data_IF_864850433168
#
_entry.id   IF_864850433168
#
_cell.length_a   1.000
_cell.length_b   1.000
_cell.length_c   1.000
_cell.angle_alpha   90.00
_cell.angle_beta   90.00
_cell.angle_gamma   90.00
#
_symmetry.space_group_name_H-M   'P 1'
#
loop_
_entity.id
_entity.type
_entity.pdbx_description
1 polymer ?
#
# COMPACT_ATOMS: atom_id res chain seq x y z
N UNK A 1 10.19 -3.43 16.39
CA UNK A 1 9.77 -4.76 16.75
C UNK A 1 10.19 -5.71 15.41
N UNK A 2 10.56 -6.77 16.01
CA UNK A 2 10.97 -7.68 14.69
C UNK A 2 10.41 -9.04 15.34
N UNK A 3 10.08 -9.94 14.13
CA UNK A 3 10.20 -10.99 14.33
C UNK A 3 11.61 -12.09 14.61
N UNK A 4 11.31 -13.08 15.72
CA UNK A 4 11.98 -13.65 16.47
C UNK A 4 12.96 -14.94 15.59
N UNK A 5 13.67 -15.33 15.27
CA UNK A 5 14.23 -16.11 14.68
C UNK A 5 15.01 -17.20 15.38
N UNK A 6 14.79 -18.55 15.07
CA UNK A 6 15.23 -19.81 15.38
C UNK A 6 16.70 -20.24 14.50
N UNK A 7 17.75 -20.71 15.04
CA UNK A 7 18.65 -21.24 14.08
C UNK A 7 18.83 -21.54 13.04
N UNK A 8 17.99 -22.72 12.71
CA UNK A 8 17.45 -23.00 11.62
C UNK A 8 16.75 -21.80 10.34
N UNK A 9 16.60 -20.78 10.96
CA UNK A 9 16.22 -19.36 10.13
C UNK A 9 14.73 -19.70 9.88
N UNK A 10 13.77 -20.13 11.03
CA UNK A 10 12.69 -20.64 11.05
C UNK A 10 11.67 -19.05 12.00
N UNK A 11 10.99 -18.62 12.27
CA UNK A 11 9.95 -17.91 13.12
C UNK A 11 9.89 -18.33 14.11
N UNK A 12 10.02 -18.21 15.06
CA UNK A 12 9.25 -18.66 16.60
C UNK A 12 8.92 -17.67 17.42
N UNK A 13 8.88 -16.35 17.33
CA UNK A 13 8.21 -15.53 17.87
C UNK A 13 8.05 -14.43 17.14
N UNK A 14 7.83 -13.74 18.02
CA UNK A 14 7.76 -11.62 18.40
C UNK A 14 8.56 -11.21 19.26
N UNK A 15 9.12 -9.83 18.94
CA UNK A 15 9.19 -8.73 19.59
C UNK A 15 8.39 -7.79 19.55
N UNK A 16 7.47 -6.87 20.67
CA UNK A 16 6.87 -6.15 20.95
C UNK A 16 6.91 -4.83 22.10
N UNK A 17 6.53 -4.10 21.68
CA UNK A 17 6.40 -2.73 22.64
C UNK A 17 5.42 -2.68 22.87
N UNK A 18 4.70 -2.76 24.38
CA UNK A 18 3.99 -2.11 25.05
C UNK A 18 3.48 -0.68 24.72
N UNK A 19 3.38 -0.33 24.28
CA UNK A 19 3.54 1.82 23.93
C UNK A 19 2.76 2.05 25.07
N UNK A 20 1.94 1.53 26.00
CA UNK A 20 1.53 1.92 26.88
C UNK A 20 2.37 2.06 28.36
N UNK A 21 2.75 1.14 28.62
CA UNK A 21 3.76 0.89 29.40
C UNK A 21 5.46 1.31 29.45
N UNK A 22 5.35 1.51 28.27
CA UNK A 22 6.81 1.26 27.39
C UNK A 22 7.71 -0.13 27.79
N UNK A 23 6.92 -1.07 28.17
CA UNK A 23 8.19 -2.65 28.64
C UNK A 23 7.91 -3.22 26.87
N UNK A 24 9.07 -3.68 26.61
CA UNK A 24 9.42 -4.60 25.85
C UNK A 24 8.70 -6.08 25.97
N UNK A 25 8.69 -6.79 25.25
CA UNK A 25 8.32 -8.10 25.20
C UNK A 25 8.85 -8.85 24.33
N UNK A 26 8.81 -10.46 24.72
CA UNK A 26 9.57 -11.27 23.59
C UNK A 26 8.28 -12.49 23.97
N UNK A 27 7.60 -12.56 22.81
CA UNK A 27 6.32 -13.80 22.52
C UNK A 27 7.06 -15.17 21.87
N UNK A 28 6.99 -16.08 22.68
CA UNK A 28 7.41 -17.42 22.10
C UNK A 28 5.93 -17.69 21.55
N UNK A 29 6.32 -18.21 20.08
CA UNK A 29 4.93 -19.37 18.96
C UNK A 29 5.36 -19.89 19.01
N UNK A 30 4.52 -21.01 18.35
CA UNK A 30 4.67 -22.12 17.39
C UNK A 30 4.73 -21.81 16.00
N UNK A 31 3.87 -20.61 15.59
CA UNK A 31 3.62 -20.06 14.21
C UNK A 31 3.29 -18.53 14.97
N UNK A 32 3.22 -17.63 13.89
CA UNK A 32 3.22 -16.52 13.50
C UNK A 32 2.20 -16.47 12.73
N UNK A 33 1.13 -15.28 12.98
CA UNK A 33 0.50 -15.25 11.31
C UNK A 33 0.70 -13.88 11.68
N UNK A 34 1.41 -12.74 10.30
CA UNK A 34 1.10 -11.39 10.32
C UNK A 34 -0.17 -11.20 9.60
N UNK A 35 -0.70 -10.07 10.15
CA UNK A 35 -2.20 -9.70 9.80
C UNK A 35 -2.18 -7.74 9.80
N UNK A 36 -1.05 -7.10 9.69
CA UNK A 36 -0.68 -5.76 10.47
C UNK A 36 -1.62 -4.86 9.35
N UNK A 37 -2.52 -5.53 8.08
CA UNK A 37 -3.03 -4.37 7.28
C UNK A 37 -2.22 -4.07 6.08
N UNK A 38 -2.75 -3.13 5.24
CA UNK A 38 -1.90 -2.56 4.29
C UNK A 38 -1.12 -1.80 4.77
N UNK A 39 0.02 -0.46 3.66
CA UNK A 39 0.69 0.12 4.08
C UNK A 39 0.68 1.41 3.41
N UNK A 40 -0.39 2.14 3.58
CA UNK A 40 -1.07 3.30 2.29
C UNK A 40 -0.55 4.48 2.79
N UNK A 41 -0.48 4.69 4.08
CA UNK A 41 0.35 5.95 4.28
C UNK A 41 1.77 6.55 4.02
N UNK A 42 2.43 6.17 3.03
CA UNK A 42 3.46 6.23 2.50
C UNK A 42 3.43 7.09 1.84
N UNK A 43 2.17 7.87 1.14
CA UNK A 43 2.30 9.03 0.59
C UNK A 43 1.86 10.29 0.85
N UNK A 44 1.71 11.48 0.77
CA UNK A 44 0.96 13.05 0.75
C UNK A 44 -0.08 13.05 1.40
N UNK A 45 -0.62 12.20 -0.03
CA UNK A 45 -2.10 12.54 0.12
C UNK A 45 -2.55 10.70 -0.33
N UNK A 46 -3.21 9.82 0.88
CA UNK A 46 -3.55 8.84 1.39
C UNK A 46 -4.94 8.75 2.16
N UNK A 47 -5.64 7.81 1.74
CA UNK A 47 -6.69 7.06 2.40
C UNK A 47 -5.94 6.78 4.18
N UNK A 48 -5.05 5.94 3.93
CA UNK A 48 -4.37 5.08 4.84
C UNK A 48 -4.18 6.01 5.95
N UNK A 49 -4.61 5.10 7.35
CA UNK A 49 -4.61 5.84 8.81
C UNK A 49 -3.49 5.76 9.19
N UNK A 50 -2.93 6.53 10.24
CA UNK A 50 -2.26 6.21 11.25
C UNK A 50 -0.87 5.51 11.14
N UNK A 51 -1.54 4.37 12.00
CA UNK A 51 -0.85 3.06 11.64
C UNK A 51 -0.24 1.98 10.38
N UNK A 52 -0.74 2.90 9.24
CA UNK A 52 -0.46 2.52 8.28
C UNK A 52 1.05 2.43 7.31
N UNK A 53 1.89 2.35 7.89
CA UNK A 53 3.70 2.91 7.85
C UNK A 53 3.92 1.47 6.99
N UNK A 54 3.67 0.61 6.96
CA UNK A 54 4.75 -0.54 6.52
C UNK A 54 5.41 -1.30 7.36
N UNK A 55 5.40 -1.54 8.67
CA UNK A 55 5.97 -2.46 9.40
C UNK A 55 6.05 -3.60 9.77
N UNK A 56 4.71 -4.36 8.96
CA UNK A 56 4.15 -5.69 8.09
C UNK A 56 5.30 -6.32 7.43
N UNK A 57 5.71 -5.35 6.49
CA UNK A 57 6.69 -5.22 5.19
C UNK A 57 7.99 -5.32 5.85
N UNK A 58 8.74 -4.52 6.82
CA UNK A 58 9.65 -4.35 6.68
C UNK A 58 10.31 -4.91 7.67
N UNK A 59 8.95 -6.10 9.03
CA UNK A 59 9.51 -6.87 9.63
C UNK A 59 9.74 -8.32 8.75
N UNK A 60 8.98 -8.62 7.86
CA UNK A 60 8.74 -9.60 7.11
C UNK A 60 10.54 -9.55 6.27
N UNK A 61 10.45 -9.03 5.79
CA UNK A 61 11.64 -8.66 4.58
C UNK A 61 12.88 -8.62 5.32
N UNK A 62 12.99 -8.14 6.92
CA UNK A 62 13.82 -8.35 7.83
C UNK A 62 14.46 -9.58 7.91
N UNK A 63 13.35 -10.47 8.04
CA UNK A 63 13.19 -12.09 8.34
C UNK A 63 13.45 -12.53 7.33
N UNK A 64 13.45 -12.40 5.94
CA UNK A 64 14.41 -13.07 4.89
C UNK A 64 12.98 -13.47 4.15
N UNK A 65 11.49 -13.07 4.75
CA UNK A 65 10.60 -12.89 3.50
C UNK A 65 10.92 -12.33 2.43
N UNK A 66 10.30 -13.15 1.10
CA UNK A 66 10.00 -12.59 0.02
C UNK A 66 8.87 -11.61 -0.39
N UNK A 67 8.81 -10.63 -1.30
CA UNK A 67 8.07 -9.78 -1.71
C UNK A 67 7.83 -10.14 -2.82
N UNK A 68 6.28 -9.69 -3.36
CA UNK A 68 5.63 -9.69 -4.84
C UNK A 68 4.99 -8.64 -5.60
N UNK A 69 5.33 -8.04 -6.27
CA UNK A 69 4.61 -7.01 -6.93
C UNK A 69 4.72 -5.90 -6.26
N UNK A 70 5.59 -5.61 -5.46
CA UNK A 70 5.36 -4.46 -4.87
C UNK A 70 5.40 -3.48 -5.09
N UNK A 71 5.69 -2.85 -6.08
CA UNK A 71 5.15 -1.81 -7.34
C UNK A 71 3.70 -1.23 -7.40
N UNK A 72 2.90 -2.40 -7.35
CA UNK A 72 1.58 -2.30 -7.86
C UNK A 72 0.83 -1.72 -6.87
N UNK A 73 0.76 -0.59 -6.93
CA UNK A 73 -0.06 0.54 -5.89
C UNK A 73 -1.50 0.51 -6.52
N UNK A 74 -2.20 1.04 -5.79
CA UNK A 74 -4.01 1.53 -6.12
C UNK A 74 -4.10 2.97 -5.62
N UNK A 75 -4.71 3.35 -6.61
CA UNK A 75 -5.33 4.72 -6.53
C UNK A 75 -6.60 5.17 -6.44
N UNK A 76 -7.29 5.46 -5.89
CA UNK A 76 -8.58 6.05 -5.97
C UNK A 76 -8.40 7.11 -6.40
N UNK A 77 -9.80 7.52 -7.05
CA UNK A 77 -9.60 8.95 -8.16
C UNK A 77 -10.46 10.22 -7.51
N UNK A 78 -11.73 9.55 -6.43
CA UNK A 78 -13.35 10.43 -6.36
C UNK A 78 -12.69 10.41 -5.16
N UNK A 79 -12.02 10.92 -4.68
CA UNK A 79 -11.63 11.39 -3.05
C UNK A 79 -11.79 12.79 -3.28
N UNK A 80 -11.86 13.37 -2.40
CA UNK A 80 -12.46 15.37 -2.12
C UNK A 80 -11.25 15.69 -2.09
N UNK A 81 -10.82 16.76 -3.04
CA UNK A 81 -9.53 17.40 -3.05
C UNK A 81 -9.44 18.61 -1.85
N UNK A 82 -10.87 19.18 -1.64
CA UNK A 82 -10.71 20.46 -0.46
C UNK A 82 -11.65 20.25 0.36
N UNK A 83 -11.19 20.50 1.89
CA UNK A 83 -9.90 20.90 2.13
C UNK A 83 -9.46 19.82 2.03
N UNK A 84 -7.49 19.71 1.81
CA UNK A 84 -6.68 18.29 1.99
C UNK A 84 -7.28 17.28 2.87
N UNK A 85 -7.53 17.62 4.22
CA UNK A 85 -7.99 16.89 5.12
C UNK A 85 -8.87 16.02 4.96
N UNK A 86 -10.07 16.14 3.97
CA UNK A 86 -11.09 15.24 3.24
C UNK A 86 -10.64 14.39 2.57
N UNK A 87 -9.22 14.06 2.43
CA UNK A 87 -8.88 13.12 1.43
C UNK A 87 -9.09 10.98 1.89
N UNK A 88 -10.17 11.35 2.58
CA UNK A 88 -10.80 10.01 2.90
C UNK A 88 -12.49 9.94 2.95
N UNK A 89 -12.50 10.95 2.26
CA UNK A 89 -14.11 11.31 1.48
C UNK A 89 -14.02 10.97 0.07
N UNK A 90 -15.07 9.69 0.21
CA UNK A 90 -14.80 9.41 -1.28
C UNK A 90 -16.71 9.49 -1.85
N UNK A 91 -16.44 10.00 -2.80
CA UNK A 91 -17.69 10.13 -4.73
C UNK A 91 -17.10 8.28 -5.04
N UNK A 92 -18.11 7.28 -4.71
CA UNK A 92 -17.17 6.04 -4.91
C UNK A 92 -18.28 5.75 -6.36
N UNK A 93 -17.65 5.60 -7.44
CA UNK A 93 -17.79 4.97 -8.64
C UNK A 93 -18.84 3.64 -8.71
N UNK A 94 -18.29 2.82 -7.73
CA UNK A 94 -19.09 1.49 -7.67
C UNK A 94 -20.34 1.82 -7.98
N UNK A 95 -21.06 0.50 -8.84
CA UNK A 95 -22.46 0.24 -8.90
C UNK A 95 -23.84 0.59 -8.07
N UNK A 96 -24.53 1.78 -8.48
CA UNK A 96 -25.70 1.46 -7.26
C UNK A 96 -26.30 0.33 -7.59
N UNK A 97 -26.80 -0.83 -7.39
CA UNK A 97 -26.98 -1.96 -7.03
C UNK A 97 -28.43 -2.04 -7.97
N UNK A 98 -28.84 -1.24 -7.54
CA UNK A 98 -30.45 -1.26 -7.99
C UNK A 98 -30.81 -0.13 -8.65
N UNK A 99 -29.88 0.52 -9.29
CA UNK A 99 -30.23 1.50 -10.26
C UNK A 99 -29.45 1.47 -11.85
N UNK A 100 -29.59 1.98 -13.05
CA UNK A 100 -29.03 1.97 -14.69
C UNK A 100 -28.23 2.90 -14.20
N UNK A 101 -28.24 3.91 -13.10
CA UNK A 101 -27.05 4.87 -12.72
C UNK A 101 -25.88 4.70 -12.07
N UNK A 102 -24.74 5.80 -12.11
CA UNK A 102 -23.72 5.85 -10.93
C UNK A 102 -23.51 7.32 -10.90
N UNK A 103 -22.22 7.29 -10.21
CA UNK A 103 -21.37 8.48 -9.93
C UNK A 103 -20.85 8.33 -11.16
N UNK A 104 -20.39 10.01 -11.89
CA UNK A 104 -19.90 10.15 -13.19
C UNK A 104 -18.89 10.82 -12.82
N UNK A 105 -17.67 11.26 -13.38
CA UNK A 105 -16.71 12.31 -13.72
C UNK A 105 -16.82 12.88 -14.91
N UNK A 106 -16.44 14.17 -14.51
CA UNK A 106 -16.20 15.20 -15.46
C UNK A 106 -15.53 15.87 -15.21
N UNK A 107 -14.34 16.57 -16.40
CA UNK A 107 -13.26 17.16 -15.98
C UNK A 107 -13.51 18.98 -16.07
N UNK A 108 -12.74 20.12 -16.43
CA UNK A 108 -12.55 21.90 -15.42
C UNK A 108 -13.61 21.98 -16.66
N UNK A 109 -13.33 21.33 -18.01
CA UNK A 109 -14.70 21.30 -19.17
C UNK A 109 -15.92 21.36 -19.16
N UNK A 110 -16.76 20.83 -18.17
CA UNK A 110 -18.10 20.17 -18.22
C UNK A 110 -18.11 18.95 -18.84
N UNK A 111 -17.13 18.03 -19.26
CA UNK A 111 -17.29 17.07 -20.63
C UNK A 111 -17.64 15.67 -19.18
N UNK A 112 -18.42 15.18 -19.81
CA UNK A 112 -18.22 13.19 -19.09
C UNK A 112 -17.16 13.10 -19.59
N UNK A 113 -16.22 12.09 -18.96
CA UNK A 113 -15.24 11.14 -19.23
C UNK A 113 -15.03 9.67 -18.26
N UNK A 114 -15.93 9.21 -17.73
CA UNK A 114 -15.88 8.39 -16.99
C UNK A 114 -17.28 7.93 -15.96
N UNK A 115 -18.00 7.27 -16.49
CA UNK A 115 -19.17 6.89 -15.79
C UNK A 115 -18.91 5.20 -15.95
N UNK A 116 -19.51 4.40 -14.41
CA UNK A 116 -18.99 2.90 -14.57
C UNK A 116 -20.08 2.37 -15.11
N UNK A 117 -21.71 2.89 -15.46
CA UNK A 117 -22.51 2.04 -15.89
C UNK A 117 -22.83 2.34 -17.52
N UNK A 118 -21.39 2.61 -17.77
CA UNK A 118 -21.33 3.28 -19.55
C UNK A 118 -19.75 2.54 -20.20
N UNK A 119 -19.02 2.96 -19.08
CA UNK A 119 -17.47 2.94 -19.42
C UNK A 119 -17.15 1.31 -18.84
N UNK A 120 -17.38 0.65 -17.86
CA UNK A 120 -17.37 -0.68 -17.43
C UNK A 120 -18.27 -1.04 -16.67
N UNK A 121 -19.58 -1.60 -17.10
CA UNK A 121 -20.39 -1.74 -16.59
C UNK A 121 -21.10 -3.17 -16.03
N UNK A 122 -19.64 -3.96 -16.06
CA UNK A 122 -19.72 -5.44 -15.10
C UNK A 122 -18.57 -5.24 -14.48
N UNK A 123 -18.20 -4.10 -13.94
CA UNK A 123 -17.11 -4.09 -12.76
C UNK A 123 -17.77 -3.67 -11.38
N UNK A 124 -17.49 -4.64 -10.58
CA UNK A 124 -17.59 -3.79 -9.39
C UNK A 124 -16.79 -2.95 -8.36
N UNK A 125 -15.77 -2.92 -9.34
CA UNK A 125 -14.46 -1.94 -8.86
C UNK A 125 -13.66 -1.46 -9.78
N UNK A 126 -14.29 -0.03 -10.73
CA UNK A 126 -13.78 -0.33 -12.20
C UNK A 126 -12.63 1.02 -12.20
N UNK A 127 -12.15 0.97 -10.74
CA UNK A 127 -10.78 1.87 -10.56
C UNK A 127 -9.18 2.36 -11.22
N UNK A 128 -9.41 0.88 -11.92
CA UNK A 128 -8.40 0.63 -12.59
C UNK A 128 -8.44 1.64 -13.98
N UNK A 129 -10.14 1.60 -14.54
CA UNK A 129 -10.26 1.85 -15.77
C UNK A 129 -10.61 3.73 -15.93
N UNK A 130 -11.15 4.04 -14.29
CA UNK A 130 -11.51 5.50 -13.76
C UNK A 130 -9.98 5.73 -13.95
N UNK A 131 -8.46 5.27 -13.59
CA UNK A 131 -7.76 6.04 -13.40
C UNK A 131 -6.86 6.15 -14.52
N UNK A 132 -7.14 5.18 -15.34
CA UNK A 132 -6.66 5.51 -16.94
C UNK A 132 -7.78 6.26 -17.83
N UNK A 133 -8.79 6.38 -17.65
CA UNK A 133 -9.81 7.69 -17.85
C UNK A 133 -8.87 8.89 -17.64
N UNK A 134 -8.77 8.92 -16.15
CA UNK A 134 -8.59 10.89 -15.78
C UNK A 134 -7.15 10.72 -15.95
N UNK A 135 -6.13 9.65 -16.43
CA UNK A 135 -4.70 9.78 -17.11
C UNK A 135 -4.84 10.78 -18.03
N UNK A 136 -5.88 9.86 -19.16
CA UNK A 136 -6.07 10.86 -20.66
C UNK A 136 -6.49 12.35 -20.46
N UNK A 137 -7.05 12.82 -19.31
CA UNK A 137 -7.56 13.94 -19.43
C UNK A 137 -6.36 14.74 -19.19
N UNK A 138 -5.33 14.10 -17.86
CA UNK A 138 -4.19 15.01 -17.21
C UNK A 138 -3.29 15.27 -18.53
N UNK A 139 -3.26 14.09 -19.58
CA UNK A 139 -1.82 14.00 -20.38
C UNK A 139 -3.06 15.44 -21.46
N UNK A 140 -4.53 15.58 -21.59
CA UNK A 140 -4.84 16.16 -22.38
C UNK A 140 -4.79 17.65 -21.86
N UNK A 141 -4.00 18.08 -20.91
CA UNK A 141 -4.89 19.14 -20.22
C UNK A 141 -5.61 19.48 -19.20
N UNK A 142 -6.86 18.72 -19.47
CA UNK A 142 -8.27 18.84 -18.78
C UNK A 142 -8.49 18.92 -17.31
N UNK A 143 -7.37 18.16 -16.78
CA UNK A 143 -7.07 17.78 -15.33
C UNK A 143 -6.16 17.43 -14.52
N UNK A 144 -6.01 17.46 -13.56
CA UNK A 144 -4.64 16.98 -12.83
C UNK A 144 -5.06 15.76 -11.76
N UNK A 145 -3.85 15.35 -11.40
CA UNK A 145 -3.97 14.28 -10.30
C UNK A 145 -4.48 14.99 -9.25
N UNK A 146 -4.20 15.96 -8.88
CA UNK A 146 -4.72 17.01 -7.47
C UNK A 146 -5.81 17.47 -7.51
N UNK A 147 -6.91 17.61 -8.66
CA UNK A 147 -7.80 18.72 -9.13
C UNK A 147 -7.91 19.09 -10.05
N UNK A 148 -9.32 19.67 -10.24
CA UNK A 148 -9.73 20.38 -11.64
C UNK A 148 -10.29 19.03 -12.65
N UNK A 149 -11.01 18.33 -11.69
CA UNK A 149 -12.51 17.44 -11.78
C UNK A 149 -13.05 17.26 -11.67
N UNK A 150 -14.69 16.88 -10.78
CA UNK A 150 -15.70 16.61 -10.38
C UNK A 150 -16.35 15.37 -10.54
N UNK A 151 -16.69 14.62 -9.22
CA UNK A 151 -17.58 13.68 -9.25
C UNK A 151 -18.54 13.45 -8.84
N UNK A 152 -19.60 12.84 -8.98
CA UNK A 152 -21.15 12.98 -8.27
C UNK A 152 -22.07 12.35 -8.77
N UNK A 153 -23.17 12.25 -7.88
CA UNK A 153 -24.40 11.55 -8.76
C UNK A 153 -25.55 12.80 -8.89
N UNK A 154 -25.48 14.32 -9.80
CA UNK A 154 -26.18 15.47 -10.34
C UNK A 154 -27.05 14.90 -10.82
N UNK A 155 -27.28 13.60 -11.92
CA UNK A 155 -27.62 12.84 -12.59
C UNK A 155 -28.70 12.31 -12.27
N UNK A 156 -28.76 11.81 -10.93
CA UNK A 156 -28.90 10.73 -9.86
C UNK A 156 -30.05 11.90 -9.49
N UNK A 157 -31.37 10.75 -8.77
CA UNK A 157 -32.62 11.58 -7.92
C UNK A 157 -31.98 10.98 -6.85
N UNK A 158 -32.31 12.28 -5.76
CA UNK A 158 -31.74 11.89 -4.66
C UNK A 158 -32.37 10.93 -3.71
N UNK A 159 -33.58 10.37 -4.11
CA UNK A 159 -34.14 9.06 -3.44
C UNK A 159 -33.47 8.11 -3.95
N UNK A 160 -33.11 8.27 -4.92
CA UNK A 160 -32.48 6.44 -5.51
C UNK A 160 -30.69 6.25 -5.01
N UNK A 161 -29.72 7.52 -4.64
CA UNK A 161 -29.11 7.39 -3.89
C UNK A 161 -29.02 7.65 -2.99
N UNK A 162 -29.77 7.91 -1.94
CA UNK A 162 -30.16 7.49 -0.79
C UNK A 162 -30.82 6.20 -0.49
N UNK A 163 -31.32 5.99 -0.99
CA UNK A 163 -31.63 3.96 -1.26
C UNK A 163 -30.64 3.61 -1.36
N UNK A 164 -29.88 3.28 -2.82
CA UNK A 164 -28.35 2.65 -2.99
C UNK A 164 -27.26 2.84 -2.51
N UNK A 165 -26.55 4.11 -1.97
CA UNK A 165 -25.55 4.33 -1.46
C UNK A 165 -25.63 4.84 0.14
N UNK A 166 -24.28 4.59 0.96
CA UNK A 166 -24.41 5.30 2.20
C UNK A 166 -23.74 6.27 2.34
N UNK A 167 -23.78 7.11 1.47
CA UNK A 167 -22.46 8.21 1.44
C UNK A 167 -23.06 9.81 1.72
N UNK A 168 -24.43 9.92 0.98
CA UNK A 168 -25.17 11.14 1.68
C UNK A 168 -25.03 11.82 2.38
N UNK A 169 -25.62 11.17 3.73
CA UNK A 169 -25.22 11.46 4.93
C UNK A 169 -23.81 12.16 5.94
N UNK A 170 -23.02 11.84 4.91
CA UNK A 170 -21.64 12.15 5.59
C UNK A 170 -21.36 13.81 4.62
N UNK A 171 -21.82 13.65 3.53
CA UNK A 171 -21.69 14.78 2.70
C UNK A 171 -22.38 15.66 3.16
N UNK A 172 -23.98 15.54 3.53
CA UNK A 172 -25.19 16.57 4.08
C UNK A 172 -24.57 16.84 5.51
N UNK A 173 -24.09 16.34 6.31
CA UNK A 173 -23.52 16.67 7.68
C UNK A 173 -22.84 17.50 7.97
N UNK A 174 -21.77 18.06 6.49
CA UNK A 174 -20.80 18.92 6.06
C UNK A 174 -21.49 20.39 5.49
N UNK A 175 -22.55 20.15 5.42
CA UNK A 175 -23.37 21.30 4.10
C UNK A 175 -23.23 21.11 3.21
N UNK A 176 -22.51 19.82 2.40
CA UNK A 176 -22.59 19.55 1.26
C UNK A 176 -24.22 19.60 0.84
N UNK A 177 -24.50 19.76 -0.42
CA UNK A 177 -25.35 20.04 -1.18
C UNK A 177 -25.47 18.56 -1.81
N UNK A 178 -25.69 17.48 -1.89
CA UNK A 178 -25.40 16.46 -1.98
C UNK A 178 -26.70 14.93 -1.99
N UNK A 179 -27.45 14.73 -3.04
CA UNK A 179 -26.20 14.18 -4.58
C UNK A 179 -26.54 15.46 -5.54
N UNK A 180 -27.24 16.88 -4.78
CA UNK A 180 -27.21 17.94 -6.51
C UNK A 180 -26.07 18.40 -6.85
N UNK A 181 -25.37 18.60 -6.27
CA UNK A 181 -23.62 18.86 -6.73
C UNK A 181 -22.94 18.01 -7.07
N UNK A 182 -22.11 18.24 -7.96
CA UNK A 182 -21.00 17.56 -8.27
C UNK A 182 -19.67 18.23 -7.24
N UNK A 183 -18.67 17.36 -6.92
CA UNK A 183 -17.83 17.67 -5.86
C UNK A 183 -16.32 17.80 -6.82
N UNK A 184 -15.26 18.44 -6.43
CA UNK A 184 -14.25 18.55 -7.05
C UNK A 184 -13.66 16.84 -6.10
N UNK A 185 -12.88 16.05 -6.94
CA UNK A 185 -11.79 15.26 -6.71
C UNK A 185 -10.24 15.26 -6.78
N UNK A 186 -9.80 14.46 -6.23
CA UNK A 186 -8.12 14.52 -5.97
C UNK A 186 -8.00 13.12 -6.05
N UNK A 187 -6.83 12.50 -6.83
CA UNK A 187 -6.69 11.04 -6.58
C UNK A 187 -5.49 10.90 -5.19
N UNK A 188 -5.81 9.57 -4.19
CA UNK A 188 -4.84 9.26 -3.32
C UNK A 188 -4.59 8.12 -3.35
N UNK A 189 -3.62 7.68 -2.40
CA UNK A 189 -3.27 6.73 -2.66
C UNK A 189 -3.85 5.81 -1.83
N UNK A 190 -4.38 4.48 -1.84
CA UNK A 190 -4.82 3.69 -1.46
C UNK A 190 -4.79 2.18 -1.11
N UNK A 191 -4.88 1.49 -1.81
CA UNK A 191 -3.96 0.25 -1.19
C UNK A 191 -2.88 -0.55 -2.10
N UNK A 192 -2.74 -1.38 -1.77
CA UNK A 192 -1.40 -2.21 -2.31
C UNK A 192 -1.80 -3.89 -3.04
N UNK A 193 -1.81 -3.97 -4.00
CA UNK A 193 -1.79 -5.12 -4.57
C UNK A 193 -0.69 -6.21 -4.39
N UNK A 194 0.40 -5.40 -4.20
CA UNK A 194 1.96 -6.61 -4.15
C UNK A 194 1.74 -6.79 -2.94
N UNK A 195 3.14 -7.57 -2.11
CA UNK A 195 2.75 -8.13 -0.62
C UNK A 195 3.58 -8.87 -0.69
N UNK A 196 4.15 -9.15 0.64
CA UNK A 196 4.96 -10.51 0.93
C UNK A 196 4.50 -11.93 0.46
N UNK A 197 5.16 -12.44 -0.82
CA UNK A 197 5.12 -13.76 -1.46
C UNK A 197 4.37 -14.56 -0.44
N UNK A 198 3.57 -15.36 -0.71
CA UNK A 198 2.85 -16.39 0.39
C UNK A 198 2.28 -17.38 -0.67
N UNK A 199 2.36 -18.95 -0.25
CA UNK A 199 1.02 -19.97 -0.92
C UNK A 199 -0.29 -19.26 -0.70
N UNK A 200 -1.15 -19.09 -1.74
CA UNK A 200 -2.10 -18.82 -1.86
C UNK A 200 -3.49 -19.70 -1.31
N UNK A 201 -3.07 -21.06 -0.58
CA UNK A 201 -3.77 -22.52 -0.75
C UNK A 201 -3.74 -22.23 1.02
N UNK A 202 -2.00 -22.18 1.61
CA UNK A 202 -1.89 -22.10 2.83
C UNK A 202 -1.79 -21.08 4.06
N UNK A 203 -1.45 -19.55 2.57
CA UNK A 203 -0.87 -18.23 3.32
C UNK A 203 0.27 -18.36 4.12
N UNK A 204 1.27 -19.22 3.60
CA UNK A 204 2.66 -19.57 3.79
C UNK A 204 3.51 -18.69 3.20
N UNK A 205 4.41 -18.27 3.88
CA UNK A 205 5.75 -17.38 3.31
C UNK A 205 6.59 -18.10 3.14
N UNK A 206 7.60 -17.18 2.39
CA UNK A 206 8.70 -17.98 1.73
C UNK A 206 9.32 -18.46 3.17
N UNK A 207 9.75 -17.93 4.33
CA UNK A 207 10.10 -17.91 5.79
C UNK A 207 9.08 -19.01 6.55
N UNK A 208 9.74 -20.30 6.47
CA UNK A 208 9.27 -21.36 7.64
C UNK A 208 8.37 -20.91 9.21
N UNK A 209 7.57 -21.13 9.48
CA UNK A 209 6.39 -20.55 10.73
C UNK A 209 6.14 -19.54 10.56
N UNK A 210 6.25 -18.55 9.57
CA UNK A 210 5.65 -17.64 9.13
C UNK A 210 4.69 -17.39 8.14
N UNK A 211 3.37 -17.24 8.43
CA UNK A 211 1.85 -16.83 7.74
C UNK A 211 1.71 -15.65 7.62
N UNK A 212 1.08 -15.05 6.53
CA UNK A 212 0.61 -13.69 6.19
C UNK A 212 -0.72 -13.35 5.68
N UNK A 213 -1.43 -12.87 6.67
CA UNK A 213 -3.26 -12.65 6.34
C UNK A 213 -2.99 -11.19 5.74
N UNK A 214 -4.47 -11.03 5.16
CA UNK A 214 -5.39 -9.65 4.55
C UNK A 214 -4.23 -8.63 4.09
N UNK A 215 -4.14 -7.77 3.72
CA UNK A 215 -3.98 -6.57 2.64
C UNK A 215 -1.90 -6.54 2.85
N UNK A 216 -1.66 -7.36 3.96
CA UNK A 216 -0.24 -7.71 4.10
C UNK A 216 0.33 -8.62 3.03
N UNK A 217 -0.02 -9.68 2.77
CA UNK A 217 0.20 -10.57 1.48
C UNK A 217 0.06 -10.30 0.09
N UNK A 218 0.57 -10.67 -0.87
CA UNK A 218 1.00 -10.34 -2.48
C UNK A 218 -0.56 -10.76 -2.53
N UNK A 219 -1.52 -10.00 -3.33
CA UNK A 219 -2.78 -10.46 -4.05
C UNK A 219 -2.77 -10.00 -5.21
N UNK A 220 -3.67 -10.72 -6.28
CA UNK A 220 -3.97 -10.33 -8.01
C UNK A 220 -4.09 -9.05 -7.78
N UNK A 221 -5.44 -8.88 -7.25
CA UNK A 221 -5.93 -7.61 -7.64
C UNK A 221 -6.28 -6.95 -6.25
N UNK A 222 -5.85 -6.98 -5.35
CA UNK A 222 -5.65 -6.05 -3.95
C UNK A 222 -7.56 -6.20 -3.30
N UNK A 223 -8.11 -6.64 -3.95
CA UNK A 223 -9.77 -6.89 -3.44
C UNK A 223 -9.86 -7.12 -1.83
N UNK A 224 -10.76 -6.40 -1.35
CA UNK A 224 -11.05 -6.30 -0.05
C UNK A 224 -11.42 -8.18 0.10
N UNK A 225 -12.36 -8.65 -0.64
CA UNK A 225 -13.01 -9.65 -0.58
C UNK A 225 -11.53 -10.76 -0.38
N UNK A 226 -10.51 -10.89 -1.17
CA UNK A 226 -9.40 -11.75 -1.00
C UNK A 226 -9.04 -11.58 0.40
N UNK A 227 -8.53 -10.60 0.78
CA UNK A 227 -7.94 -10.06 1.63
C UNK A 227 -8.82 -10.59 3.66
N UNK A 228 -10.35 -10.75 3.05
CA UNK A 228 -11.35 -11.00 4.30
C UNK A 228 -10.61 -12.95 5.02
N UNK A 229 -10.72 -13.38 3.40
CA UNK A 229 -10.69 -15.09 3.53
C UNK A 229 -9.69 -15.52 3.85
N UNK A 230 -8.49 -14.59 3.53
CA UNK A 230 -6.66 -15.25 4.68
C UNK A 230 -6.63 -15.41 5.63
N UNK A 231 -7.29 -14.45 6.28
CA UNK A 231 -7.05 -14.98 7.67
C UNK A 231 -7.74 -16.41 8.76
N UNK A 232 -8.51 -17.13 8.14
CA UNK A 232 -9.15 -18.18 8.37
C UNK A 232 -8.10 -19.27 7.42
N UNK A 233 -7.80 -18.88 6.17
CA UNK A 233 -7.17 -20.07 5.49
C UNK A 233 -5.63 -19.83 6.18
N UNK A 234 -4.90 -19.04 6.97
CA UNK A 234 -3.76 -18.92 7.96
C UNK A 234 -4.51 -19.85 9.17
N UNK A 235 -5.48 -19.51 9.89
CA UNK A 235 -5.71 -20.34 10.94
C UNK A 235 -6.22 -21.77 10.88
N UNK A 236 -6.74 -21.93 9.62
CA UNK A 236 -6.70 -23.67 9.65
C UNK A 236 -5.45 -24.05 9.40
N UNK A 237 -5.01 -23.63 8.38
CA UNK A 237 -3.25 -24.13 7.89
C UNK A 237 -2.56 -24.11 9.36
N UNK A 238 -2.59 -23.39 10.56
CA UNK A 238 -1.67 -23.01 11.53
C UNK A 238 -2.29 -24.51 12.56
N UNK A 239 -3.73 -24.49 12.15
CA UNK A 239 -4.31 -25.65 12.96
C UNK A 239 -4.08 -27.28 12.71
N UNK A 240 -3.68 -27.40 11.45
CA UNK A 240 -3.50 -28.44 10.73
C UNK A 240 -1.76 -28.89 11.13
N UNK A 241 -1.13 -28.18 11.12
CA UNK A 241 0.01 -28.12 11.30
C UNK A 241 0.19 -27.95 12.95
N UNK A 242 -0.20 -27.84 13.76
CA UNK A 242 0.11 -27.26 14.63
C UNK A 242 1.08 -28.77 16.02
N UNK A 243 0.87 -29.42 15.46
CA UNK A 243 1.16 -31.37 15.77
C UNK A 243 2.63 -31.22 15.53
N UNK A 244 3.31 -30.35 14.19
CA UNK A 244 4.32 -30.42 14.13
C UNK A 244 5.37 -29.49 14.33
N UNK A 245 4.55 -27.86 14.81
CA UNK A 245 5.05 -27.21 14.63
C UNK A 245 5.67 -27.03 16.43
N UNK A 246 6.82 -26.99 16.56
CA UNK A 246 7.63 -26.76 17.76
C UNK A 246 7.59 -25.53 18.16
N UNK A 247 7.08 -24.99 19.55
CA UNK A 247 7.61 -23.50 20.31
C UNK A 247 8.92 -22.80 19.81
N UNK A 248 9.49 -21.77 19.65
CA UNK A 248 10.32 -21.36 18.88
C UNK A 248 11.30 -21.01 20.25
N UNK A 249 12.35 -21.57 20.06
CA UNK A 249 13.88 -21.10 20.98
C UNK A 249 14.40 -20.76 19.76
N UNK A 250 14.79 -19.37 20.76
CA UNK A 250 15.18 -18.31 20.06
C UNK A 250 16.42 -17.46 20.93
N UNK A 251 17.87 -17.07 19.98
CA UNK A 251 18.52 -16.68 21.21
C UNK A 251 18.44 -15.42 21.91
N UNK A 252 18.57 -15.80 23.21
CA UNK A 252 18.75 -14.33 23.89
C UNK A 252 19.01 -12.95 23.34
N UNK A 253 20.75 -13.54 22.17
CA UNK A 253 20.64 -12.35 22.09
C UNK A 253 20.10 -11.23 20.88
N UNK A 254 19.01 -12.02 20.22
CA UNK A 254 18.34 -11.56 19.69
C UNK A 254 16.94 -10.97 20.09
N UNK A 255 16.33 -10.92 21.15
CA UNK A 255 15.82 -10.46 22.27
C UNK A 255 16.49 -9.22 22.67
N UNK A 256 17.80 -9.20 23.29
CA UNK A 256 18.41 -8.20 23.84
C UNK A 256 19.03 -7.20 22.91
N UNK A 257 19.35 -7.55 21.59
CA UNK A 257 20.09 -6.59 20.80
C UNK A 257 18.40 -6.10 19.91
N UNK A 258 17.23 -6.17 19.96
CA UNK A 258 16.43 -5.67 19.21
C UNK A 258 15.41 -4.63 20.61
N UNK A 259 16.22 -4.87 22.00
CA UNK A 259 15.74 -4.25 23.01
C UNK A 259 16.15 -3.21 23.03
N UNK A 260 17.93 -3.28 23.00
CA UNK A 260 18.62 -2.54 22.73
C UNK A 260 18.49 -0.86 21.66
N UNK A 261 18.40 -1.74 20.60
CA UNK A 261 18.17 -0.64 20.09
C UNK A 261 16.61 0.19 19.73
N UNK A 262 15.91 -0.87 19.95
CA UNK A 262 14.45 0.38 20.11
C UNK A 262 14.73 1.16 21.45
N UNK A 263 15.85 0.86 22.78
CA UNK A 263 15.69 1.83 23.66
C UNK A 263 16.86 2.75 23.18
N UNK A 264 17.44 2.27 22.42
CA UNK A 264 18.12 3.13 22.10
C UNK A 264 17.93 4.63 21.14
N UNK A 265 17.00 4.39 20.19
CA UNK A 265 15.69 5.12 19.32
C UNK A 265 15.13 5.95 20.19
N UNK A 266 14.96 5.65 21.49
CA UNK A 266 13.97 6.75 22.42
C UNK A 266 14.69 7.28 22.66
N UNK A 267 16.16 7.29 23.34
CA UNK A 267 16.88 8.17 24.48
C UNK A 267 17.95 9.22 22.99
N UNK A 268 17.74 8.60 21.60
CA UNK A 268 18.38 9.40 20.96
C UNK A 268 17.79 10.62 20.73
N UNK A 269 19.24 11.50 21.41
CA UNK A 269 18.82 13.29 21.75
C UNK A 269 19.79 13.93 20.25
N UNK A 270 19.16 14.44 19.63
CA UNK A 270 19.89 15.73 18.45
C UNK A 270 18.63 16.98 18.59
N UNK A 271 18.88 17.65 19.30
CA UNK A 271 18.71 18.92 19.49
C UNK A 271 18.14 19.53 18.31
N UNK A 272 19.02 19.54 17.87
CA UNK A 272 19.15 20.30 16.05
C UNK A 272 18.59 19.27 15.07
N UNK A 273 18.19 17.99 15.41
CA UNK A 273 18.11 16.62 14.48
C UNK A 273 16.52 16.91 13.86
N UNK A 274 16.23 15.94 12.79
CA UNK A 274 14.87 16.01 12.49
C UNK A 274 13.76 15.20 13.33
N UNK A 275 12.83 15.80 13.55
CA UNK A 275 11.37 14.67 14.55
C UNK A 275 11.09 13.80 13.62
N UNK A 276 10.40 12.47 13.89
CA UNK A 276 10.38 11.57 13.44
C UNK A 276 8.85 11.52 12.34
N UNK A 277 7.93 12.89 13.02
CA UNK A 277 6.97 13.52 12.07
C UNK A 277 7.39 14.02 11.14
N UNK A 278 8.16 14.96 11.20
CA UNK A 278 8.86 15.76 9.93
C UNK A 278 9.57 14.62 9.13
N UNK A 279 10.15 13.72 9.10
CA UNK A 279 11.00 12.53 8.66
C UNK A 279 9.64 11.78 8.11
N UNK A 280 8.67 11.50 8.16
CA UNK A 280 7.87 10.94 7.99
C UNK A 280 6.68 11.58 6.89
N UNK A 281 6.81 13.24 7.30
CA UNK A 281 6.12 14.31 6.44
C UNK A 281 7.14 14.35 5.03
N UNK A 282 8.22 14.02 5.18
CA UNK A 282 9.31 14.48 4.17
C UNK A 282 9.57 13.46 3.08
N UNK A 283 9.27 11.82 3.54
CA UNK A 283 9.34 11.02 3.38
C UNK A 283 7.95 10.84 2.06
N UNK A 284 6.74 11.22 2.72
CA UNK A 284 5.54 11.05 2.40
C UNK A 284 5.47 12.24 0.64
N UNK A 285 6.45 13.32 1.32
CA UNK A 285 6.23 14.26 -0.23
C UNK A 285 7.44 13.58 -1.04
N UNK A 286 8.16 12.82 -0.70
CA UNK A 286 9.02 11.90 -1.76
C UNK A 286 8.19 11.44 -2.59
N UNK A 287 7.64 10.40 -1.56
CA UNK A 287 7.01 9.12 -2.52
C UNK A 287 5.86 9.34 -3.75
N UNK A 288 5.22 10.71 -3.16
CA UNK A 288 4.16 11.26 -3.79
C UNK A 288 4.47 12.03 -4.97
N UNK A 289 6.06 12.48 -4.91
CA UNK A 289 6.33 13.41 -5.92
C UNK A 289 7.24 12.42 -7.21
N UNK A 290 7.67 11.35 -6.61
CA UNK A 290 8.69 10.72 -7.35
C UNK A 290 7.89 9.44 -7.79
N UNK A 291 7.45 8.81 -7.16
CA UNK A 291 6.21 7.60 -7.22
C UNK A 291 5.42 7.17 -7.03
N UNK A 292 4.63 8.55 -7.19
CA UNK A 292 3.35 8.89 -7.75
C UNK A 292 2.52 7.79 -8.51
N UNK A 293 1.15 8.49 -9.36
CA UNK A 293 0.27 7.48 -10.37
C UNK A 293 1.41 7.46 -11.73
N UNK A 294 2.04 8.55 -12.45
CA UNK A 294 2.57 7.97 -13.07
C UNK A 294 4.23 8.46 -12.93
N UNK A 295 5.58 7.24 -13.18
CA UNK A 295 6.55 7.32 -12.56
C UNK A 295 7.80 7.01 -14.10
N UNK A 296 9.22 7.04 -13.86
CA UNK A 296 9.72 6.84 -15.21
C UNK A 296 11.00 6.89 -14.11
N UNK A 297 12.39 6.11 -15.03
CA UNK A 297 13.82 5.42 -14.05
C UNK A 297 13.91 6.62 -13.90
N UNK A 298 14.00 7.54 -14.28
CA UNK A 298 14.73 9.24 -13.70
C UNK A 298 14.08 9.57 -12.77
N UNK A 299 13.01 9.76 -12.26
CA UNK A 299 12.37 9.97 -10.97
C UNK A 299 12.28 8.70 -10.01
N UNK A 300 12.27 7.67 -10.26
CA UNK A 300 12.77 6.49 -9.68
C UNK A 300 14.26 6.25 -8.73
N UNK A 301 14.92 6.84 -9.80
CA UNK A 301 16.86 6.71 -9.50
C UNK A 301 16.68 8.03 -8.58
N UNK A 302 16.65 9.44 -8.78
CA UNK A 302 16.21 10.11 -8.21
C UNK A 302 15.83 9.76 -6.43
N UNK A 303 14.24 9.66 -6.89
CA UNK A 303 13.85 9.15 -4.98
C UNK A 303 15.01 7.86 -4.56
N UNK A 304 15.69 6.77 -5.11
CA UNK A 304 16.57 6.13 -4.45
C UNK A 304 17.86 6.56 -3.58
N UNK A 305 17.82 8.00 -4.60
CA UNK A 305 19.28 8.87 -3.88
C UNK A 305 18.85 9.81 -2.93
N UNK A 306 17.47 10.25 -2.59
CA UNK A 306 17.00 11.03 -1.20
C UNK A 306 16.80 10.09 -0.45
N UNK A 307 16.14 8.88 -0.72
CA UNK A 307 16.10 7.54 0.22
C UNK A 307 17.11 7.96 1.00
N UNK A 308 18.63 7.39 -0.23
CA UNK A 308 19.72 7.22 0.49
C UNK A 308 20.55 8.22 1.53
N UNK A 309 20.21 9.20 1.21
CA UNK A 309 20.66 10.56 1.83
C UNK A 309 19.86 10.87 3.19
N UNK A 310 18.58 10.29 3.50
CA UNK A 310 17.43 10.13 4.55
C UNK A 310 18.17 8.87 5.06
N UNK A 311 18.48 7.84 4.73
CA UNK A 311 19.19 7.01 5.77
C UNK A 311 20.21 7.10 5.99
N UNK A 312 21.35 7.99 5.53
CA UNK A 312 22.65 8.14 5.85
C UNK A 312 22.54 9.80 6.40
N UNK A 313 22.04 10.74 6.05
CA UNK A 313 22.44 12.00 6.57
C UNK A 313 21.29 12.56 7.88
N UNK A 314 19.97 12.15 7.50
CA UNK A 314 18.55 12.38 8.31
C UNK A 314 18.41 11.99 9.63
N UNK A 315 18.20 9.96 9.19
CA UNK A 315 17.62 9.01 10.32
C UNK A 315 19.11 9.14 11.33
N UNK A 316 20.04 9.30 11.20
CA UNK A 316 21.40 9.18 12.25
C UNK A 316 21.32 10.76 12.94
N UNK A 317 20.47 11.67 12.48
CA UNK A 317 19.94 12.73 13.40
C UNK A 317 18.61 13.47 13.76
N UNK A 318 18.16 11.97 14.10
CA UNK A 318 16.78 11.25 14.23
C UNK A 318 16.52 11.97 15.44
N UNK A 319 15.82 12.69 16.22
CA UNK A 319 15.56 12.70 17.90
C UNK A 319 14.90 12.86 18.35
N UNK A 320 14.48 12.66 19.81
CA UNK A 320 12.95 12.43 19.68
C UNK A 320 12.90 14.03 21.09
N UNK A 321 11.75 14.82 21.29
CA UNK A 321 11.97 15.59 22.22
C UNK A 321 11.32 14.32 23.96
N UNK A 322 10.75 13.68 23.98
CA UNK A 322 10.74 13.11 25.07
C UNK A 322 10.95 11.90 24.82
N UNK A 323 11.68 11.87 25.96
CA UNK A 323 12.33 9.86 26.09
C UNK A 323 11.89 9.19 27.35
N UNK A 324 10.56 9.69 27.49
CA UNK A 324 9.62 8.80 28.94
C UNK A 324 9.45 7.78 28.08
N UNK A 325 9.19 6.32 28.48
CA UNK A 325 8.78 5.54 27.50
C UNK A 325 6.96 4.82 27.78
N UNK A 326 6.43 5.73 28.40
CA UNK A 326 5.02 5.38 28.71
C UNK A 326 4.21 6.64 27.85
N UNK A 327 3.47 5.79 26.86
CA UNK A 327 2.37 6.72 25.74
C UNK A 327 3.69 7.42 25.07
N UNK A 328 4.54 7.12 24.45
CA UNK A 328 5.61 8.01 23.84
C UNK A 328 5.05 7.76 22.45
N UNK A 329 4.11 8.49 21.60
CA UNK A 329 3.59 8.23 20.10
C UNK A 329 4.90 9.15 18.99
N UNK A 330 6.26 9.82 19.99
CA UNK A 330 7.43 10.24 18.76
C UNK A 330 7.97 9.09 18.88
N UNK A 331 8.47 8.00 19.60
CA UNK A 331 9.11 6.77 19.91
C UNK A 331 8.32 6.02 18.39
N UNK A 332 7.10 5.70 18.71
CA UNK A 332 6.50 4.98 17.82
C UNK A 332 6.65 5.28 16.54
N UNK A 333 6.33 6.83 15.73
CA UNK A 333 6.92 7.60 14.92
C UNK A 333 8.12 7.14 14.31
N UNK A 334 8.82 7.37 15.32
CA UNK A 334 10.68 6.84 15.30
C UNK A 334 10.73 5.42 14.57
N UNK A 335 10.27 4.62 14.94
CA UNK A 335 10.09 2.99 14.52
C UNK A 335 9.45 2.90 12.99
N UNK A 336 8.52 4.06 13.24
CA UNK A 336 7.71 3.68 11.64
C UNK A 336 8.72 4.53 10.83
N UNK A 337 9.34 5.48 11.15
CA UNK A 337 10.04 6.12 10.07
C UNK A 337 10.93 5.21 9.52
N UNK A 338 11.88 4.38 10.70
CA UNK A 338 12.53 3.42 10.10
C UNK A 338 12.01 2.35 8.88
N UNK A 339 10.63 1.63 9.40
CA UNK A 339 9.94 0.78 8.54
C UNK A 339 9.53 1.33 7.37
N UNK A 340 9.08 2.54 7.43
CA UNK A 340 8.57 3.46 5.85
C UNK A 340 10.01 3.50 5.15
N UNK A 341 10.76 4.04 5.23
CA UNK A 341 12.29 4.32 4.67
C UNK A 341 12.83 2.78 3.98
N UNK A 342 12.53 1.65 4.84
CA UNK A 342 12.97 0.23 4.10
C UNK A 342 12.15 0.19 3.10
N UNK A 343 10.64 0.34 3.65
CA UNK A 343 9.70 0.17 2.31
C UNK A 343 9.31 0.47 1.19
N UNK A 344 9.56 2.39 1.74
CA UNK A 344 9.54 2.53 0.52
C UNK A 344 10.63 2.57 -0.52
N UNK A 345 11.75 2.45 -0.26
CA UNK A 345 13.32 1.38 -0.87
C UNK A 345 12.97 0.21 -1.78
N UNK A 346 12.22 -0.62 -1.51
CA UNK A 346 11.81 -1.68 -1.64
C UNK A 346 11.00 -1.51 -2.73
N UNK A 347 9.91 -0.40 -2.79
CA UNK A 347 8.93 0.10 -3.47
C UNK A 347 9.57 0.68 -4.93
N UNK A 348 10.90 1.49 -4.67
CA UNK A 348 11.16 2.17 -5.25
C UNK A 348 12.49 1.08 -6.28
N UNK A 349 12.62 0.12 -6.07
CA UNK A 349 13.62 -1.24 -6.33
C UNK A 349 12.51 -1.72 -7.39
N UNK A 350 11.69 -2.27 -6.64
CA UNK A 350 10.31 -2.63 -7.77
C UNK A 350 9.59 -2.42 -8.31
N UNK A 351 9.30 -1.13 -9.31
CA UNK A 351 9.13 -0.02 -9.82
C UNK A 351 9.93 0.16 -10.62
N UNK A 352 11.71 0.53 -10.59
CA UNK A 352 12.13 0.30 -11.23
C UNK A 352 12.77 -1.14 -12.03
N UNK A 353 12.47 -1.91 -11.28
CA UNK A 353 12.69 -3.51 -12.03
C UNK A 353 11.81 -3.73 -12.98
N UNK A 354 10.58 -3.20 -12.75
CA UNK A 354 9.12 -3.72 -13.94
C UNK A 354 9.65 -2.43 -15.08
N UNK A 355 9.83 -2.83 -16.38
CA UNK A 355 9.99 -2.05 -17.62
C UNK A 355 9.17 -2.35 -18.24
N UNK A 356 7.96 -2.09 -18.15
CA UNK A 356 6.47 -2.13 -18.37
C UNK A 356 5.62 -1.34 -17.77
N UNK A 357 4.19 -0.91 -17.99
CA UNK A 357 3.01 -0.20 -17.76
C UNK A 357 1.83 -1.37 -17.71
N UNK A 358 1.49 -1.62 -16.67
CA UNK A 358 0.22 -2.59 -16.49
C UNK A 358 -0.86 -2.09 -15.26
N UNK A 359 -1.95 -2.04 -16.13
CA UNK A 359 -3.20 -1.78 -14.51
C UNK A 359 -2.80 -0.15 -14.70
N UNK A 360 -2.88 -0.40 -12.93
CA UNK A 360 -2.55 1.64 -11.85
C UNK A 360 -0.59 1.32 -12.03
N UNK A 361 0.08 0.52 -12.65
CA UNK A 361 1.24 0.68 -12.91
C UNK A 361 2.05 1.18 -13.69
N UNK A 362 2.11 2.57 -13.88
CA UNK A 362 2.29 3.79 -15.04
C UNK A 362 3.42 4.13 -15.09
N UNK A 363 4.28 3.07 -16.00
CA UNK A 363 5.82 4.21 -16.34
C UNK A 363 5.63 4.74 -17.83
N UNK A 364 5.82 5.85 -17.97
CA UNK A 364 6.62 7.04 -18.94
C UNK A 364 7.12 6.42 -19.81
N UNK A 365 8.13 5.91 -19.11
CA UNK A 365 9.54 5.38 -20.30
C UNK A 365 8.89 3.91 -21.07
N UNK A 366 8.32 3.17 -20.13
CA UNK A 366 7.72 2.36 -20.69
C UNK A 366 6.24 1.83 -20.49
N UNK A 367 5.89 2.78 -21.69
CA UNK A 367 3.85 2.86 -21.75
C UNK A 367 3.47 1.90 -21.79
N UNK A 368 3.90 0.61 -22.38
CA UNK A 368 3.12 -0.41 -23.26
C UNK A 368 3.12 -1.31 -21.73
N UNK A 369 1.74 -2.00 -22.10
CA UNK A 369 1.68 -3.62 -21.22
C UNK A 369 2.58 -4.14 -22.54
N UNK A 370 3.57 -4.96 -21.61
CA UNK A 370 4.47 -6.27 -22.28
C UNK A 370 4.16 -7.63 -21.75
N UNK A 371 3.28 -8.66 -22.74
CA UNK A 371 2.56 -9.96 -22.06
C UNK A 371 3.86 -10.99 -22.43
N UNK A 372 4.92 -10.51 -23.48
CA UNK A 372 6.30 -11.19 -24.01
C UNK A 372 6.91 -11.62 -22.86
N UNK A 373 7.45 -10.14 -21.57
CA UNK A 373 8.39 -10.11 -20.76
C UNK A 373 7.91 -9.93 -19.56
N UNK A 374 6.35 -9.84 -19.50
CA UNK A 374 6.38 -9.05 -18.05
C UNK A 374 4.25 -9.49 -18.07
N UNK A 375 4.46 -10.73 -18.57
CA UNK A 375 2.88 -11.49 -18.31
C UNK A 375 3.54 -12.19 -16.72
N UNK A 376 4.42 -11.89 -15.92
CA UNK A 376 4.55 -12.68 -14.58
C UNK A 376 4.65 -11.76 -13.43
N UNK A 377 4.96 -12.03 -12.33
CA UNK A 377 5.20 -11.41 -10.99
C UNK A 377 6.41 -10.83 -10.78
N UNK A 378 6.47 -9.77 -10.32
CA UNK A 378 7.97 -9.44 -10.01
C UNK A 378 7.92 -9.75 -8.55
N UNK A 379 9.29 -10.84 -8.64
CA UNK A 379 9.33 -11.32 -6.76
C UNK A 379 11.23 -11.22 -6.49
N UNK A 380 10.99 -10.76 -5.61
CA UNK A 380 12.12 -9.47 -4.52
C UNK A 380 12.76 -10.41 -3.77
N UNK A 381 13.57 -11.01 -4.03
CA UNK A 381 14.38 -11.68 -2.88
C UNK A 381 15.39 -10.87 -1.98
N UNK A 382 15.36 -11.21 -0.63
CA UNK A 382 17.06 -10.64 0.12
C UNK A 382 18.04 -11.24 0.11
N UNK A 383 19.53 -10.73 -0.32
CA UNK A 383 21.08 -11.68 -0.81
C UNK A 383 21.39 -11.44 0.50
N UNK A 384 22.42 -11.69 0.55
CA UNK A 384 23.61 -11.44 1.76
C UNK A 384 24.22 -10.10 1.33
N UNK A 385 23.69 -9.68 0.41
CA UNK A 385 24.66 -8.00 -0.16
C UNK A 385 24.00 -6.87 -0.76
N UNK A 386 22.65 -7.72 -0.70
CA UNK A 386 21.31 -7.16 -1.38
C UNK A 386 20.23 -7.34 -1.88
N UNK A 387 19.62 -7.13 -2.67
CA UNK A 387 18.30 -7.71 -3.21
C UNK A 387 18.23 -8.50 -4.98
N UNK A 388 17.78 -9.47 -5.34
CA UNK A 388 17.57 -9.87 -6.39
C UNK A 388 16.27 -9.76 -6.77
N UNK A 389 15.95 -9.81 -8.12
CA UNK A 389 14.55 -10.22 -8.60
C UNK A 389 14.22 -10.77 -9.47
N UNK A 390 13.00 -12.12 -9.39
CA UNK A 390 13.03 -12.85 -10.24
C UNK A 390 11.67 -12.32 -10.76
N UNK A 391 11.26 -12.98 -11.80
CA UNK A 391 10.11 -12.47 -13.04
C UNK A 391 9.57 -14.29 -12.75
N UNK A 392 8.92 -14.16 -11.71
CA UNK A 392 7.63 -15.60 -11.94
C UNK A 392 6.91 -15.62 -12.94
N UNK A 393 6.49 -16.31 -14.25
CA UNK A 393 5.50 -16.43 -15.11
C UNK A 393 4.36 -16.99 -14.43
N UNK A 394 3.04 -16.48 -14.83
CA UNK A 394 1.54 -16.67 -14.04
C UNK A 394 1.52 -17.75 -15.11
N UNK A 395 0.58 -18.97 -14.41
CA UNK A 395 -0.07 -19.90 -14.81
C UNK A 395 -1.14 -19.29 -15.86
N UNK A 396 -1.57 -19.28 -16.87
CA UNK A 396 -2.83 -18.91 -17.50
C UNK A 396 -3.66 -19.68 -18.24
N UNK A 397 -4.34 -20.81 -16.99
CA UNK A 397 -4.93 -21.93 -17.89
C UNK A 397 -6.16 -21.73 -18.55
N UNK A 398 -6.85 -20.77 -18.13
CA UNK A 398 -7.83 -20.11 -18.92
C UNK A 398 -7.97 -18.86 -19.79
N UNK A 399 -6.45 -17.92 -19.42
CA UNK A 399 -6.49 -16.65 -20.27
C UNK A 399 -5.74 -17.25 -20.90
N UNK A 400 -6.00 -16.36 -22.40
CA UNK A 400 -4.20 -15.93 -23.20
C UNK A 400 -4.46 -14.64 -23.53
N UNK A 401 -3.68 -13.74 -23.01
CA UNK A 401 -3.67 -11.96 -23.96
C UNK A 401 -3.86 -12.40 -25.23
N UNK A 402 -4.60 -11.77 -26.02
CA UNK A 402 -4.72 -11.65 -27.55
C UNK A 402 -3.79 -10.41 -28.29
N UNK A 403 -2.70 -9.84 -27.42
CA UNK A 403 -1.95 -8.85 -27.71
C UNK A 403 -0.22 -9.08 -27.19
N UNK A 404 0.68 -9.12 -27.96
CA UNK A 404 1.85 -8.95 -27.26
C UNK A 404 2.37 -7.99 -26.20
N UNK A 405 2.18 -6.65 -26.98
CA UNK A 405 2.09 -5.28 -26.29
C UNK A 405 1.29 -4.55 -27.13
N UNK A 406 1.00 -3.73 -26.10
CA UNK A 406 -0.40 -2.87 -26.35
C UNK A 406 0.01 -1.27 -25.33
N UNK A 407 -0.45 -0.11 -25.70
CA UNK A 407 -0.39 1.27 -24.80
C UNK A 407 -1.27 0.94 -23.93
N UNK A 408 -1.00 0.94 -22.52
CA UNK A 408 -1.65 0.34 -21.27
C UNK A 408 -2.94 1.20 -21.16
N UNK A 409 -3.02 2.53 -21.34
CA UNK A 409 -4.02 3.51 -21.36
C UNK A 409 -5.34 2.89 -22.13
N UNK A 410 -5.24 1.62 -23.43
CA UNK A 410 -5.77 1.39 -24.45
C UNK A 410 -6.51 -0.46 -24.20
N UNK A 411 -5.31 -0.84 -22.71
CA UNK A 411 -5.52 -2.08 -22.25
C UNK A 411 -6.74 -2.21 -22.00
N UNK A 412 -8.19 -3.10 -21.71
CA UNK A 412 -9.08 -2.90 -20.96
C UNK A 412 -8.74 -3.49 -19.89
N UNK A 413 -9.26 -3.77 -18.50
CA UNK A 413 -9.06 -4.55 -17.06
C UNK A 413 -9.59 -5.87 -17.49
#
# INVERSE_FOLDING_TARGET
>A
TALLRRPDGSIGGLFALNYVTGQAVAIRARAVILATGYSDRLHARSTGSREMSGDGLAVAWRAGASLVNLEMQWWHTNDVAHPPTWQRMQVYPNPMLGSPKSARMINAQGKEFFNQQQDDPLAYGPYTVQLKALAREVHAGRARYDGGYFAGFDHCSAGEVDAYTTYGKSFRQLGLPFPETLVETAVTAHYRQGGIDVDPNSMRSTVPGLYVAGGLAGHSNGLIGLATYDGMVAADTVRDELGRLEPGDFPWSEIENERSRLAALRVACSPDGIVPAKMKEKLRALMWQKVGVEKDAAGLRSALADIETFRRDLLPRMGLKRTLPTLNYEWLDAIDAINMIDVCELIVHASLAREESRGPFMRRDFPQTDNATWLAANVMHRTGNGLRFERRPYELPFFKPDFVRKDNLEVAW
#
